data_IF_671946095789
#
_entry.id   IF_671946095789
#
_cell.length_a   1.000
_cell.length_b   1.000
_cell.length_c   1.000
_cell.angle_alpha   90.00
_cell.angle_beta   90.00
_cell.angle_gamma   90.00
#
_symmetry.space_group_name_H-M   'P 1'
#
loop_
_entity.id
_entity.type
_entity.pdbx_description
1 polymer ?
#
# COMPACT_ATOMS: atom_id res chain seq x y z
N UNK A 1 0.39 14.73 -31.16
CA UNK A 1 2.05 14.85 -30.68
C UNK A 1 1.91 15.50 -29.16
N UNK A 2 1.62 16.99 -29.82
CA UNK A 2 2.03 18.18 -28.48
C UNK A 2 0.62 18.12 -27.09
N UNK A 3 -0.41 18.08 -27.89
CA UNK A 3 -1.42 18.00 -26.28
C UNK A 3 -0.83 16.50 -25.83
N UNK A 4 -0.45 15.29 -26.21
CA UNK A 4 -0.53 14.46 -24.97
C UNK A 4 1.22 14.84 -24.40
N UNK A 5 2.15 15.21 -25.12
CA UNK A 5 3.23 15.20 -24.42
C UNK A 5 2.66 16.40 -23.00
N UNK A 6 1.82 17.47 -23.17
CA UNK A 6 1.59 18.33 -22.38
C UNK A 6 0.39 17.94 -21.37
N UNK A 7 0.02 16.66 -21.98
CA UNK A 7 -0.71 16.18 -20.36
C UNK A 7 0.23 15.28 -19.91
N UNK A 8 1.24 14.61 -20.43
CA UNK A 8 2.57 13.80 -20.13
C UNK A 8 3.12 14.79 -19.10
N UNK A 9 3.85 15.91 -19.24
CA UNK A 9 4.41 16.70 -18.49
C UNK A 9 3.73 17.72 -17.37
N UNK A 10 2.53 17.99 -17.24
CA UNK A 10 1.49 18.76 -16.62
C UNK A 10 0.67 17.40 -15.76
N UNK A 11 0.36 17.04 -16.21
CA UNK A 11 -0.79 15.78 -15.63
C UNK A 11 -0.26 14.95 -14.95
N UNK A 12 0.82 14.01 -15.55
CA UNK A 12 1.16 12.59 -15.06
C UNK A 12 1.88 13.67 -13.53
N UNK A 13 2.61 14.75 -13.71
CA UNK A 13 3.22 14.87 -12.31
C UNK A 13 2.06 15.44 -11.15
N UNK A 14 1.21 15.89 -11.62
CA UNK A 14 0.02 16.47 -10.23
C UNK A 14 -0.71 15.40 -10.32
N UNK A 15 -1.20 13.98 -10.84
CA UNK A 15 -1.55 13.21 -10.05
C UNK A 15 -0.40 12.03 -9.51
N UNK A 16 0.73 11.84 -9.79
CA UNK A 16 1.77 11.38 -9.09
C UNK A 16 1.72 12.11 -7.55
N UNK A 17 1.50 13.27 -7.53
CA UNK A 17 1.45 14.21 -6.09
C UNK A 17 0.47 13.50 -5.40
N UNK A 18 -0.48 13.99 -6.09
CA UNK A 18 -1.97 13.76 -5.32
C UNK A 18 -2.77 12.12 -5.22
N UNK A 19 -1.73 11.15 -5.95
CA UNK A 19 -2.66 9.76 -5.50
C UNK A 19 -2.40 9.15 -4.29
N UNK A 20 -1.44 9.73 -3.42
CA UNK A 20 -1.52 9.13 -2.34
C UNK A 20 -2.27 9.92 -1.54
N UNK A 21 -2.55 10.65 -1.59
CA UNK A 21 -3.91 11.52 -1.32
C UNK A 21 -5.25 11.21 -1.03
N UNK A 22 -5.65 10.85 -2.73
CA UNK A 22 -6.92 10.33 -2.64
C UNK A 22 -7.13 8.63 -2.37
N UNK A 23 -5.90 7.79 -2.45
CA UNK A 23 -5.79 6.94 -2.62
C UNK A 23 -6.09 5.82 -1.16
N UNK A 24 -5.18 6.94 -0.16
CA UNK A 24 -5.42 6.84 1.30
C UNK A 24 -6.51 7.70 2.24
N UNK A 25 -7.15 8.76 1.52
CA UNK A 25 -7.74 9.66 2.27
C UNK A 25 -9.04 8.60 2.45
N UNK A 26 -9.59 8.16 1.36
CA UNK A 26 -10.80 6.83 1.69
C UNK A 26 -10.36 6.26 2.81
N UNK A 27 -9.51 5.65 2.91
CA UNK A 27 -9.24 4.60 4.29
C UNK A 27 -9.21 5.47 5.45
N UNK A 28 -8.61 6.47 5.93
CA UNK A 28 -8.40 7.58 6.73
C UNK A 28 -9.42 7.66 7.04
N UNK A 29 -10.65 8.15 6.04
CA UNK A 29 -12.32 8.42 6.50
C UNK A 29 -12.98 7.44 6.73
N UNK A 30 -12.91 5.60 6.55
CA UNK A 30 -13.23 4.99 6.69
C UNK A 30 -12.68 4.39 8.40
N UNK A 31 -11.44 4.38 8.75
CA UNK A 31 -10.79 4.17 9.87
C UNK A 31 -11.76 5.22 10.99
N UNK A 32 -11.61 6.42 10.60
CA UNK A 32 -12.39 7.56 11.51
C UNK A 32 -13.53 7.28 11.48
N UNK A 33 -13.93 7.05 10.69
CA UNK A 33 -15.95 7.05 11.34
C UNK A 33 -16.58 5.90 11.70
N UNK A 34 -15.37 4.81 11.39
CA UNK A 34 -16.01 3.57 11.62
C UNK A 34 -15.38 3.07 13.66
N UNK A 35 -14.78 3.94 13.63
CA UNK A 35 -13.78 4.04 14.98
C UNK A 35 -13.30 2.99 15.29
N UNK A 36 -12.70 2.35 14.28
CA UNK A 36 -12.15 1.09 14.51
C UNK A 36 -10.55 0.71 13.33
N UNK A 37 -10.06 0.48 13.50
CA UNK A 37 -8.99 -0.37 12.77
C UNK A 37 -8.72 -1.57 12.46
N UNK A 38 -9.64 -2.14 12.60
CA UNK A 38 -10.06 -3.83 12.33
C UNK A 38 -9.77 -4.71 11.15
N UNK A 39 -8.76 -5.12 11.14
CA UNK A 39 -8.69 -5.77 9.79
C UNK A 39 -7.66 -5.01 8.83
N UNK A 40 -7.25 -3.64 8.82
CA UNK A 40 -6.38 -2.92 8.47
C UNK A 40 -4.45 -3.06 8.98
N UNK A 41 -3.71 -3.68 7.89
CA UNK A 41 -2.34 -3.09 8.05
C UNK A 41 -1.90 -2.27 8.46
N UNK A 42 -1.15 -2.17 9.64
CA UNK A 42 0.00 -1.46 10.03
C UNK A 42 0.75 -1.19 9.01
N UNK A 43 1.39 -2.62 8.72
CA UNK A 43 2.66 -2.61 7.70
C UNK A 43 2.55 -1.52 6.52
N UNK A 44 1.96 -1.68 5.90
CA UNK A 44 1.38 -0.77 4.68
C UNK A 44 1.55 1.04 5.14
N UNK A 45 1.36 1.47 5.93
CA UNK A 45 1.45 3.10 6.36
C UNK A 45 3.37 3.04 6.75
N UNK A 46 3.50 2.46 7.22
CA UNK A 46 5.17 2.03 7.54
C UNK A 46 5.89 1.16 6.85
N UNK A 47 5.92 0.79 5.82
CA UNK A 47 6.41 0.42 4.35
C UNK A 47 6.69 1.75 3.59
N UNK A 48 5.34 2.27 3.40
CA UNK A 48 5.42 3.30 2.63
C UNK A 48 6.23 4.71 3.23
N UNK A 49 6.37 4.61 4.40
CA UNK A 49 6.70 6.49 5.26
C UNK A 49 8.30 5.22 5.38
N UNK A 50 9.31 4.23 5.46
CA UNK A 50 10.20 3.88 5.36
C UNK A 50 10.58 4.34 3.75
N UNK A 51 10.22 3.59 3.06
CA UNK A 51 10.73 3.82 1.62
C UNK A 51 10.39 5.69 1.07
N UNK A 52 9.69 6.39 1.62
CA UNK A 52 9.47 7.63 1.28
C UNK A 52 10.67 8.40 2.12
N UNK A 53 10.99 8.44 3.14
CA UNK A 53 12.32 8.98 3.99
C UNK A 53 13.28 8.82 3.20
N UNK A 54 13.63 7.76 2.81
CA UNK A 54 14.71 6.94 2.25
C UNK A 54 14.84 7.58 0.87
N UNK A 55 13.77 7.58 0.10
CA UNK A 55 13.49 8.67 -1.22
C UNK A 55 14.12 10.16 -0.81
N UNK A 56 13.71 11.07 0.25
CA UNK A 56 13.75 12.27 0.58
C UNK A 56 15.40 12.41 1.02
N UNK A 57 15.67 11.41 1.76
CA UNK A 57 17.14 11.47 1.53
C UNK A 57 18.07 11.23 0.48
N UNK A 58 17.80 9.68 -0.28
CA UNK A 58 18.68 9.88 -1.50
C UNK A 58 18.38 11.02 -2.59
N UNK A 59 17.44 12.16 -2.52
CA UNK A 59 17.24 13.44 -3.21
C UNK A 59 18.78 14.24 -2.61
N UNK A 60 18.67 14.69 -1.40
CA UNK A 60 20.01 15.22 -1.14
C UNK A 60 21.45 14.96 -1.29
N UNK A 61 21.80 14.00 -1.45
CA UNK A 61 22.73 13.38 -2.36
C UNK A 61 23.03 13.38 -3.52
N UNK A 62 21.93 13.33 -4.48
CA UNK A 62 21.21 12.87 -5.59
C UNK A 62 19.93 13.56 -6.88
N UNK A 63 19.72 14.81 -6.78
CA UNK A 63 19.10 15.61 -7.35
C UNK A 63 17.96 14.73 -8.19
N UNK A 64 17.37 14.13 -7.93
CA UNK A 64 16.30 13.65 -9.21
C UNK A 64 14.79 14.39 -9.42
N UNK A 65 14.25 14.39 -9.70
CA UNK A 65 12.57 14.93 -10.39
C UNK A 65 11.74 15.26 -9.44
N UNK A 66 11.52 17.00 -9.24
CA UNK A 66 10.95 17.91 -8.18
C UNK A 66 9.35 17.02 -8.02
N UNK A 67 8.85 16.64 -9.10
CA UNK A 67 7.41 15.61 -9.34
C UNK A 67 7.59 14.66 -8.21
N UNK A 68 8.65 13.90 -8.68
CA UNK A 68 8.95 12.49 -7.23
C UNK A 68 9.43 12.20 -6.28
N UNK A 69 9.99 13.75 -6.25
CA UNK A 69 10.30 14.29 -4.52
C UNK A 69 8.98 15.05 -3.72
N UNK A 70 8.01 15.49 -4.48
CA UNK A 70 7.13 16.20 -4.16
C UNK A 70 5.77 14.76 -4.16
N UNK A 71 5.75 13.93 -4.72
CA UNK A 71 5.05 12.64 -4.35
C UNK A 71 5.28 12.05 -2.84
N UNK A 72 7.14 11.74 -2.70
CA UNK A 72 7.59 11.32 -1.39
C UNK A 72 6.98 11.94 -0.30
N UNK A 73 6.65 13.49 -0.58
CA UNK A 73 6.64 13.99 0.76
C UNK A 73 5.05 14.06 1.02
N UNK A 74 4.37 14.05 0.16
CA UNK A 74 2.98 13.97 0.45
C UNK A 74 2.57 12.64 1.01
N UNK A 75 3.30 11.61 0.41
CA UNK A 75 3.49 10.40 0.82
C UNK A 75 4.05 10.25 2.47
N UNK A 76 5.06 10.71 2.94
CA UNK A 76 4.87 10.81 4.27
C UNK A 76 3.87 11.87 4.71
N UNK A 77 3.07 12.55 4.58
CA UNK A 77 2.50 13.57 5.18
C UNK A 77 0.98 12.52 5.27
N UNK A 78 0.46 12.00 4.52
CA UNK A 78 -0.97 11.09 4.26
C UNK A 78 -0.35 10.22 5.31
N UNK A 79 0.73 9.12 5.35
CA UNK A 79 0.50 7.95 6.06
C UNK A 79 1.14 8.56 7.67
N UNK A 80 1.98 9.56 7.74
CA UNK A 80 1.97 9.64 9.12
C UNK A 80 0.28 9.85 9.38
N UNK A 81 -0.69 10.62 9.16
CA UNK A 81 -2.24 10.45 9.12
C UNK A 81 -3.13 9.62 9.27
N UNK A 82 -2.74 8.02 8.34
CA UNK A 82 -3.28 7.35 8.57
C UNK A 82 -2.48 6.07 9.14
N UNK A 83 -1.38 6.14 9.49
CA UNK A 83 -0.53 5.70 11.36
C UNK A 83 -1.05 6.02 11.95
N UNK A 84 -1.23 7.21 12.17
CA UNK A 84 -2.15 7.81 13.40
C UNK A 84 -3.10 7.20 13.65
N UNK A 85 -4.10 7.88 12.87
CA UNK A 85 -5.79 7.24 12.50
C UNK A 85 -5.66 5.65 13.20
N UNK A 86 -5.09 5.08 12.42
CA UNK A 86 -4.54 3.54 12.51
C UNK A 86 -4.77 3.07 13.97
N UNK A 87 -3.46 3.75 14.85
CA UNK A 87 -2.96 3.70 15.92
C UNK A 87 -3.95 3.90 17.00
N UNK A 88 -4.37 5.03 16.95
CA UNK A 88 -6.08 5.75 17.62
C UNK A 88 -7.06 5.32 17.96
N UNK A 89 -7.03 4.26 16.73
CA UNK A 89 -8.51 3.20 16.49
C UNK A 89 -8.25 2.04 16.73
N UNK A 90 -7.67 1.54 17.23
CA UNK A 90 -7.34 -0.18 17.14
C UNK A 90 -8.31 -0.55 18.40
N UNK A 91 -9.32 -1.57 18.41
CA UNK A 91 -9.78 -2.69 18.41
C UNK A 91 -9.12 -3.19 19.68
N UNK A 92 -9.59 -2.79 20.93
CA UNK A 92 -9.03 -3.65 22.36
C UNK A 92 -8.98 -5.22 22.43
N UNK A 93 -7.52 -5.34 23.12
CA UNK A 93 -6.67 -6.58 23.06
C UNK A 93 -8.08 -7.80 23.61
N UNK A 94 -8.27 -9.06 21.86
CA UNK A 94 -9.42 -9.72 22.81
C UNK A 94 -10.20 -9.87 21.13
N UNK A 95 -10.42 -9.41 20.26
CA UNK A 95 -11.21 -9.04 19.31
C UNK A 95 -10.75 -10.66 17.83
N UNK A 96 -10.65 -11.81 18.57
CA UNK A 96 -9.78 -12.22 18.15
C UNK A 96 -10.24 -12.90 16.37
N UNK A 97 -11.14 -12.45 16.09
CA UNK A 97 -12.13 -12.53 14.35
C UNK A 97 -11.83 -11.47 13.69
N UNK A 98 -10.55 -11.30 13.16
CA UNK A 98 -10.37 -9.74 12.75
C UNK A 98 -8.78 -9.78 11.93
N UNK A 99 -8.44 -10.91 11.64
CA UNK A 99 -7.23 -11.35 11.49
C UNK A 99 -7.69 -12.03 9.82
N UNK A 100 -8.58 -12.02 8.92
CA UNK A 100 -8.49 -12.82 8.22
C UNK A 100 -8.09 -12.26 6.68
N UNK A 101 -7.85 -10.84 7.02
CA UNK A 101 -7.49 -9.92 5.08
C UNK A 101 -6.37 -8.80 5.58
N UNK A 102 -5.52 -8.94 6.25
CA UNK A 102 -3.91 -8.44 6.33
C UNK A 102 -3.16 -8.76 4.99
N UNK A 103 -2.22 -8.58 4.12
CA UNK A 103 -1.98 -9.06 3.21
C UNK A 103 -0.55 -9.61 4.33
N UNK A 104 -0.24 -8.67 5.40
CA UNK A 104 0.70 -8.80 6.20
C UNK A 104 0.58 -9.57 7.26
N UNK A 105 -0.26 -9.84 7.76
CA UNK A 105 -0.73 -10.85 9.16
C UNK A 105 -0.76 -12.19 9.10
N UNK A 106 0.48 -12.08 9.49
CA UNK A 106 0.70 -13.92 9.26
C UNK A 106 -0.05 -14.96 10.10
N UNK A 107 -1.28 -15.56 9.29
CA UNK A 107 -2.03 -16.50 9.93
C UNK A 107 -1.44 -17.22 10.53
N UNK A 108 -2.35 -17.47 12.05
CA UNK A 108 -2.66 -18.58 13.09
C UNK A 108 -2.35 -20.02 12.48
N UNK A 109 -1.18 -20.40 12.48
CA UNK A 109 -0.96 -21.70 12.78
C UNK A 109 0.23 -21.78 11.74
N UNK A 110 0.86 -22.38 12.46
CA UNK A 110 2.38 -22.76 11.73
C UNK A 110 3.92 -22.07 11.67
N UNK A 111 2.81 -20.41 10.76
CA UNK A 111 4.11 -19.62 10.49
C UNK A 111 5.22 -18.87 11.12
N UNK A 112 6.11 -18.73 10.30
CA UNK A 112 7.50 -17.75 11.49
C UNK A 112 6.35 -16.51 11.86
N UNK A 113 6.78 -16.11 13.37
CA UNK A 113 6.40 -15.49 14.14
C UNK A 113 7.56 -14.76 14.09
N UNK A 114 7.06 -13.07 13.99
CA UNK A 114 8.01 -12.34 13.59
C UNK A 114 9.03 -11.98 14.61
N UNK A 115 10.49 -11.50 14.36
CA UNK A 115 11.14 -11.70 15.75
C UNK A 115 10.42 -10.47 16.39
N UNK A 116 10.87 -10.11 17.55
CA UNK A 116 10.27 -9.24 18.70
C UNK A 116 8.50 -8.27 17.99
N UNK A 117 8.03 -9.05 17.73
CA UNK A 117 6.94 -8.63 17.32
C UNK A 117 6.93 -7.25 16.27
N UNK A 118 7.71 -7.27 15.19
CA UNK A 118 8.18 -6.21 14.66
C UNK A 118 7.18 -5.96 13.70
N UNK A 119 7.08 -4.36 14.53
CA UNK A 119 5.72 -3.41 14.10
C UNK A 119 4.13 -3.99 14.00
N UNK A 120 4.32 -4.74 15.29
CA UNK A 120 3.02 -5.74 15.41
C UNK A 120 2.94 -5.25 17.06
N UNK A 121 3.73 -4.20 17.38
CA UNK A 121 3.46 -3.72 18.69
C UNK A 121 2.25 -3.19 19.45
N UNK A 122 2.17 -3.61 21.01
CA UNK A 122 1.00 -3.20 21.27
C UNK A 122 0.47 -2.04 21.66
N UNK A 123 2.20 -0.88 21.97
CA UNK A 123 2.14 -0.07 22.57
C UNK A 123 2.08 1.09 20.96
N UNK A 124 1.70 2.23 21.19
CA UNK A 124 1.96 3.38 20.34
C UNK A 124 2.87 3.80 20.26
N UNK A 125 3.78 4.28 21.66
CA UNK A 125 5.04 4.50 21.35
C UNK A 125 6.22 4.41 20.36
N UNK A 126 6.68 2.94 20.33
CA UNK A 126 7.31 2.29 19.70
C UNK A 126 7.50 2.67 18.04
N UNK A 127 6.05 2.86 17.96
CA UNK A 127 6.42 3.18 16.16
C UNK A 127 6.92 4.65 16.11
N UNK A 128 6.78 5.66 16.70
CA UNK A 128 6.92 6.80 16.69
C UNK A 128 8.58 6.88 17.25
N UNK A 129 8.56 6.07 17.80
CA UNK A 129 10.14 6.33 18.22
C UNK A 129 11.41 5.49 16.72
N UNK A 130 10.40 4.42 16.55
CA UNK A 130 11.02 3.92 15.52
C UNK A 130 11.16 4.94 14.15
N UNK A 131 10.18 5.36 13.94
CA UNK A 131 10.36 6.52 12.56
C UNK A 131 11.15 7.76 13.06
N UNK A 132 11.01 8.01 14.23
CA UNK A 132 12.32 9.01 14.99
C UNK A 132 13.62 8.72 14.98
N UNK A 133 13.98 7.41 15.09
CA UNK A 133 15.32 6.99 15.13
C UNK A 133 15.83 6.75 13.92
N UNK A 134 15.13 6.19 13.25
CA UNK A 134 15.24 6.26 11.69
C UNK A 134 15.86 7.14 11.02
N UNK A 135 14.85 8.56 11.11
CA UNK A 135 15.42 9.93 10.68
C UNK A 135 16.00 10.39 11.17
N UNK A 136 16.62 10.06 12.62
CA UNK A 136 17.52 10.71 13.25
C UNK A 136 19.39 9.58 12.66
N UNK A 137 19.00 8.82 12.47
CA UNK A 137 20.21 7.51 12.14
C UNK A 137 21.03 8.37 10.48
N UNK A 138 19.78 8.35 9.53
CA UNK A 138 19.88 8.74 8.19
C UNK A 138 20.61 10.15 8.24
N UNK A 139 20.01 11.30 9.09
CA UNK A 139 20.43 12.46 9.16
C UNK A 139 21.71 12.37 9.87
N UNK A 140 22.25 11.66 10.79
CA UNK A 140 23.42 11.63 11.11
C UNK A 140 24.73 11.31 10.51
N UNK A 141 24.21 9.94 9.88
CA UNK A 141 24.85 9.43 8.20
C UNK A 141 25.16 10.18 7.28
N UNK A 142 24.34 11.38 7.22
CA UNK A 142 24.25 12.36 6.13
C UNK A 142 25.12 13.73 6.33
N UNK A 143 25.09 14.05 7.80
CA UNK A 143 26.07 15.06 8.63
C UNK A 143 27.71 14.16 8.55
N UNK A 144 28.08 13.38 8.02
CA UNK A 144 29.12 12.20 7.93
C UNK A 144 29.82 12.76 6.32
N UNK A 145 31.22 12.55 6.25
CA UNK A 145 31.64 12.37 4.41
C UNK A 145 31.08 11.15 3.87
N UNK A 146 30.71 10.43 4.59
CA UNK A 146 29.59 8.93 4.24
C UNK A 146 28.96 9.31 2.82
N UNK A 147 27.78 10.97 3.10
CA UNK A 147 27.32 11.09 2.15
C UNK A 147 27.44 12.23 0.71
N UNK A 148 28.95 11.76 1.39
CA UNK A 148 29.82 12.42 -0.16
C UNK A 148 29.80 11.39 -1.18
N UNK A 149 29.83 9.67 -0.80
CA UNK A 149 29.91 8.54 -1.22
C UNK A 149 28.67 8.48 -2.44
N UNK A 150 29.10 8.46 -3.63
CA UNK A 150 27.64 8.00 -4.86
C UNK A 150 27.29 6.67 -4.55
N UNK A 151 28.23 5.67 -3.74
CA UNK A 151 27.72 4.43 -3.69
C UNK A 151 26.45 4.67 -3.04
N UNK A 152 26.60 5.18 -1.53
CA UNK A 152 25.97 5.33 -0.45
C UNK A 152 24.92 6.04 -0.89
N UNK A 153 24.95 6.86 -1.77
CA UNK A 153 23.71 7.39 -1.93
C UNK A 153 22.88 6.30 -3.02
N UNK A 154 23.68 6.28 -3.84
CA UNK A 154 23.04 5.04 -4.87
C UNK A 154 22.14 3.45 -4.39
N UNK A 155 22.98 3.25 -3.10
CA UNK A 155 22.39 1.86 -2.65
C UNK A 155 21.29 2.46 -1.34
N UNK A 156 21.32 3.69 -0.69
CA UNK A 156 19.98 4.46 -0.37
C UNK A 156 18.60 4.53 -1.14
N UNK A 157 18.79 5.23 -2.24
CA UNK A 157 17.72 5.57 -3.21
C UNK A 157 17.54 4.22 -3.62
N UNK A 158 18.60 2.67 -4.54
CA UNK A 158 18.17 1.67 -4.79
C UNK A 158 17.24 0.94 -3.48
N UNK A 159 17.17 0.67 -2.38
CA UNK A 159 16.97 0.34 -1.02
C UNK A 159 15.62 1.24 -0.84
N UNK A 160 15.34 2.57 -0.90
CA UNK A 160 13.99 3.27 -0.89
C UNK A 160 13.42 3.03 -1.92
N UNK A 161 13.61 2.45 -3.03
CA UNK A 161 12.88 2.17 -4.18
C UNK A 161 12.14 0.69 -3.85
N UNK A 162 13.32 -0.22 -3.84
CA UNK A 162 12.89 -1.45 -3.44
C UNK A 162 12.35 -1.87 -2.68
N UNK A 163 11.65 -1.13 -1.75
CA UNK A 163 11.11 -1.38 -0.29
C UNK A 163 9.70 -0.76 -1.05
N UNK A 164 10.12 0.27 -2.25
CA UNK A 164 8.21 0.52 -2.10
C UNK A 164 7.68 -0.65 -3.60
N UNK A 165 9.02 -1.02 -4.30
CA UNK A 165 8.21 -1.88 -5.44
C UNK A 165 8.27 -3.33 -5.10
N UNK A 166 8.34 -3.76 -3.73
CA UNK A 166 8.17 -4.80 -3.11
C UNK A 166 6.76 -5.20 -2.78
N UNK A 167 6.33 -3.66 -1.89
CA UNK A 167 5.27 -3.75 -1.93
C UNK A 167 4.28 -5.03 -2.14
N UNK A 168 3.65 -5.09 -3.63
CA UNK A 168 2.60 -5.87 -4.21
C UNK A 168 2.41 -7.63 -3.59
N UNK A 169 4.08 -7.64 -3.34
CA UNK A 169 4.52 -9.21 -3.40
C UNK A 169 3.87 -9.94 -2.08
N UNK A 170 3.54 -9.46 -0.96
CA UNK A 170 2.83 -10.38 -0.03
C UNK A 170 1.40 -10.27 -0.58
N UNK A 171 0.66 -9.83 -0.93
CA UNK A 171 -0.28 -10.00 -1.98
C UNK A 171 -0.92 -10.82 -2.65
N UNK A 172 -0.07 -11.12 -3.99
CA UNK A 172 0.63 -12.10 -4.56
C UNK A 172 1.13 -13.27 -3.98
N UNK A 173 1.46 -13.69 -3.23
CA UNK A 173 1.50 -14.59 -2.24
C UNK A 173 0.58 -15.08 -1.36
N UNK A 174 -0.42 -14.03 -0.57
CA UNK A 174 -1.10 -14.50 -0.16
C UNK A 174 -2.33 -14.73 -1.06
N UNK A 175 -2.79 -14.18 -2.10
CA UNK A 175 -3.48 -14.70 -3.54
C UNK A 175 -3.15 -16.27 -3.62
N UNK A 176 -1.74 -16.39 -4.19
CA UNK A 176 -1.17 -17.55 -4.42
C UNK A 176 -1.81 -19.09 -3.66
N UNK A 177 -1.70 -18.85 -2.18
CA UNK A 177 -1.72 -19.39 -0.88
C UNK A 177 -3.08 -19.87 -0.58
N UNK A 178 -4.32 -18.77 -0.54
CA UNK A 178 -5.80 -19.23 -0.70
C UNK A 178 -6.45 -19.61 -2.19
N UNK A 179 -5.87 -19.44 -3.17
CA UNK A 179 -6.41 -19.74 -4.57
C UNK A 179 -7.46 -19.19 -5.10
N UNK A 180 -7.37 -18.02 -4.04
CA UNK A 180 -8.85 -16.53 -4.31
C UNK A 180 -8.49 -15.12 -4.00
N UNK A 181 -9.11 -14.48 -4.72
CA UNK A 181 -9.13 -13.12 -4.90
C UNK A 181 -10.10 -12.61 -3.82
N UNK A 182 -11.00 -13.95 -3.03
CA UNK A 182 -12.20 -13.30 -2.00
C UNK A 182 -11.88 -12.56 -0.87
N UNK A 183 -11.80 -10.76 -0.96
CA UNK A 183 -11.88 -10.10 0.07
C UNK A 183 -10.91 -9.08 -0.64
N UNK A 184 -10.44 -9.44 -1.77
CA UNK A 184 -9.85 -8.22 -2.61
C UNK A 184 -10.32 -7.18 -3.22
N UNK A 185 -10.18 -5.72 -3.01
CA UNK A 185 -10.79 -4.77 -3.81
C UNK A 185 -10.63 -4.29 -4.33
N UNK A 186 -12.09 -5.01 -5.75
CA UNK A 186 -11.14 -4.46 -7.19
C UNK A 186 -10.58 -2.87 -7.39
N UNK A 187 -11.34 -1.55 -6.74
CA UNK A 187 -11.51 -0.42 -6.80
C UNK A 187 -9.79 -0.22 -6.06
N UNK A 188 -9.37 -0.79 -5.29
CA UNK A 188 -7.67 -0.59 -5.19
C UNK A 188 -6.51 -1.60 -6.39
N UNK A 189 -7.33 -2.25 -6.90
CA UNK A 189 -6.25 -2.75 -7.74
C UNK A 189 -6.27 -2.57 -9.21
N UNK A 190 -7.56 -1.66 -9.44
CA UNK A 190 -7.77 -1.00 -10.55
C UNK A 190 -6.76 0.32 -10.31
N UNK A 191 -6.90 1.20 -8.97
CA UNK A 191 -6.19 2.41 -9.15
C UNK A 191 -4.63 2.40 -8.71
N UNK A 192 -4.20 0.93 -8.54
CA UNK A 192 -2.78 0.42 -8.56
C UNK A 192 -2.58 0.80 -9.81
N UNK A 193 -3.50 -0.06 -10.63
CA UNK A 193 -2.53 -0.40 -12.27
C UNK A 193 -3.06 0.84 -12.98
N UNK A 194 -3.62 1.70 -12.68
CA UNK A 194 -3.96 2.96 -13.35
C UNK A 194 -2.67 4.12 -12.56
N UNK A 195 -2.43 3.52 -11.60
CA UNK A 195 -1.28 4.45 -10.98
C UNK A 195 0.49 4.29 -11.82
N UNK A 196 0.40 2.77 -11.68
CA UNK A 196 1.52 2.50 -12.41
C UNK A 196 1.91 3.05 -13.89
N UNK A 197 0.48 2.53 -14.75
CA UNK A 197 0.49 2.94 -15.74
C UNK A 197 0.30 4.63 -16.37
N UNK A 198 0.39 5.32 -15.58
CA UNK A 198 0.70 6.81 -15.44
C UNK A 198 2.14 7.39 -15.14
N UNK A 199 2.30 6.48 -13.82
CA UNK A 199 4.34 6.34 -13.48
C UNK A 199 4.81 5.88 -14.81
N UNK A 200 4.58 4.66 -15.54
CA UNK A 200 5.50 4.71 -16.31
C UNK A 200 5.30 5.24 -17.84
N UNK A 201 4.42 6.20 -18.09
CA UNK A 201 3.80 7.34 -18.58
C UNK A 201 4.82 8.55 -18.59
N UNK A 202 5.02 8.71 -17.32
CA UNK A 202 5.82 9.80 -17.20
C UNK A 202 7.30 9.43 -17.05
N UNK A 203 7.87 8.16 -16.92
CA UNK A 203 8.93 7.77 -16.59
C UNK A 203 10.05 8.15 -18.21
N UNK A 204 9.24 7.43 -19.20
CA UNK A 204 9.63 7.11 -20.43
C UNK A 204 9.30 8.30 -21.44
N UNK A 205 8.61 8.75 -21.51
CA UNK A 205 7.66 10.14 -21.93
C UNK A 205 7.56 11.70 -21.57
N UNK A 206 8.41 11.59 -20.42
CA UNK A 206 8.61 13.14 -19.59
C UNK A 206 9.98 13.47 -20.38
N UNK A 207 10.31 14.75 -20.54
CA UNK A 207 11.18 15.69 -21.23
C UNK A 207 12.45 15.47 -19.69
N UNK A 208 12.16 15.06 -18.82
CA UNK A 208 13.18 14.96 -17.81
C UNK A 208 13.57 13.58 -17.51
N UNK A 209 14.88 14.02 -17.30
CA UNK A 209 15.81 12.56 -17.27
C UNK A 209 15.63 11.89 -15.85
N UNK A 210 14.66 10.98 -15.65
CA UNK A 210 14.50 9.89 -14.48
C UNK A 210 15.08 8.73 -14.43
N UNK A 211 16.22 8.93 -13.35
CA UNK A 211 17.02 7.94 -12.90
C UNK A 211 16.68 6.80 -12.84
N UNK A 212 17.74 5.86 -13.54
CA UNK A 212 17.26 4.48 -13.76
C UNK A 212 16.95 3.45 -12.84
N UNK A 213 17.07 3.84 -11.81
CA UNK A 213 16.64 2.77 -10.16
C UNK A 213 15.43 2.90 -10.25
N UNK A 214 14.81 4.44 -10.54
CA UNK A 214 13.14 5.00 -10.38
C UNK A 214 12.97 4.01 -11.56
N UNK A 215 13.16 3.61 -12.33
CA UNK A 215 12.80 3.08 -13.57
C UNK A 215 12.39 1.59 -13.78
N UNK A 216 13.68 0.93 -13.40
CA UNK A 216 13.67 -1.06 -13.06
C UNK A 216 12.68 -0.65 -11.94
N UNK A 217 13.05 -0.19 -10.50
CA UNK A 217 11.99 -0.34 -10.05
C UNK A 217 10.64 -0.21 -9.91
N UNK A 218 10.05 1.15 -10.63
CA UNK A 218 8.91 0.95 -11.34
C UNK A 218 8.46 0.27 -12.25
N UNK A 219 8.75 -0.51 -13.13
CA UNK A 219 8.62 -1.31 -14.26
C UNK A 219 8.31 -3.05 -13.45
N UNK A 220 9.59 -3.08 -12.24
CA UNK A 220 8.67 -4.06 -11.67
C UNK A 220 7.65 -3.91 -10.41
N UNK A 221 7.40 -2.87 -10.06
CA UNK A 221 6.08 -2.85 -9.63
C UNK A 221 4.98 -2.69 -10.45
N UNK A 222 4.98 -2.73 -11.68
CA UNK A 222 4.00 -2.25 -12.66
C UNK A 222 3.61 -3.88 -13.34
N UNK A 223 5.07 -4.86 -13.32
CA UNK A 223 4.57 -6.27 -13.24
C UNK A 223 3.88 -6.79 -12.56
N UNK A 224 4.24 -6.52 -11.36
CA UNK A 224 3.43 -7.08 -9.61
C UNK A 224 2.59 -6.63 -10.29
N UNK A 225 1.83 -5.54 -10.22
CA UNK A 225 0.31 -5.06 -10.31
C UNK A 225 -0.74 -5.79 -11.70
N UNK A 226 0.35 -5.50 -12.60
CA UNK A 226 -0.41 -6.45 -13.48
C UNK A 226 -0.54 -8.26 -12.97
N UNK A 227 0.48 -8.63 -12.71
CA UNK A 227 0.13 -9.90 -12.39
C UNK A 227 -0.45 -10.51 -11.19
N UNK A 228 -1.13 -9.04 -10.35
CA UNK A 228 -2.30 -9.16 -9.56
C UNK A 228 -3.96 -9.24 -10.04
N UNK A 229 -3.61 -8.74 -11.03
CA UNK A 229 -4.47 -8.18 -11.92
C UNK A 229 -4.87 -9.47 -12.66
N UNK A 230 -4.00 -10.26 -13.06
CA UNK A 230 -4.16 -11.61 -13.38
C UNK A 230 -4.39 -12.88 -12.90
N UNK A 231 -4.14 -12.77 -10.99
CA UNK A 231 -4.51 -13.48 -10.44
C UNK A 231 -5.71 -13.66 -10.19
N UNK A 232 -6.77 -12.30 -10.36
CA UNK A 232 -7.61 -12.02 -9.25
C UNK A 232 -8.81 -12.31 -10.75
N UNK A 233 -8.15 -11.88 -12.01
CA UNK A 233 -9.13 -12.39 -13.10
C UNK A 233 -9.19 -14.24 -13.13
N UNK A 234 -8.20 -14.57 -13.00
CA UNK A 234 -8.22 -16.14 -12.86
C UNK A 234 -9.06 -16.77 -12.14
N UNK A 235 -9.05 -16.01 -10.70
CA UNK A 235 -9.28 -16.75 -9.43
C UNK A 235 -11.22 -16.59 -9.63
N UNK A 236 -11.39 -15.47 -9.93
CA UNK A 236 -12.77 -14.85 -9.93
C UNK A 236 -13.14 -15.79 -11.05
N UNK A 237 -13.10 -16.20 -12.30
CA UNK A 237 -13.20 -17.37 -13.07
C UNK A 237 -13.47 -18.67 -12.00
N UNK A 238 -12.56 -19.51 -11.74
CA UNK A 238 -12.35 -20.95 -11.07
C UNK A 238 -13.48 -20.64 -9.78
N UNK A 239 -13.63 -19.89 -9.12
CA UNK A 239 -15.06 -20.13 -8.09
C UNK A 239 -16.07 -19.93 -8.71
N UNK A 240 -16.99 -21.00 -9.07
CA UNK A 240 -18.53 -21.00 -9.13
C UNK A 240 -18.99 -19.76 -9.02
N UNK A 241 -20.05 -18.96 -9.05
CA UNK A 241 -21.30 -18.39 -7.99
C UNK A 241 -21.67 -20.02 -7.74
N UNK A 242 -21.52 -20.12 -6.66
CA UNK A 242 -22.57 -20.96 -6.19
C UNK A 242 -24.27 -20.65 -6.16
N UNK A 243 -25.13 -21.10 -7.16
CA UNK A 243 -26.39 -20.91 -7.54
C UNK A 243 -27.09 -20.32 -5.71
N UNK A 244 -27.56 -19.54 -5.56
CA UNK A 244 -28.15 -19.55 -4.07
C UNK A 244 -29.12 -20.85 -4.07
N UNK A 245 -29.30 -21.76 -3.09
CA UNK A 245 -29.55 -22.62 -3.06
C UNK A 245 -31.32 -21.98 -3.07
N UNK A 246 -31.82 -22.49 -3.75
CA UNK A 246 -33.43 -22.20 -3.48
C UNK A 246 -34.35 -23.01 -2.27
N UNK A 247 -33.49 -23.47 -1.30
CA UNK A 247 -33.83 -23.57 -0.11
C UNK A 247 -33.88 -22.32 0.89
N UNK A 248 -32.58 -21.25 0.59
CA UNK A 248 -32.53 -19.89 1.34
C UNK A 248 -33.81 -19.06 0.91
N UNK A 249 -34.22 -19.25 -0.42
CA UNK A 249 -34.94 -19.07 -0.91
C UNK A 249 -36.64 -18.93 -0.36
N UNK A 250 -37.02 -19.94 -0.01
CA UNK A 250 -38.09 -20.67 0.40
C UNK A 250 -38.19 -20.61 2.15
N UNK A 251 -37.23 -20.49 2.79
CA UNK A 251 -37.05 -20.55 4.29
C UNK A 251 -37.16 -19.01 4.26
N UNK A 252 -36.99 -17.89 3.24
CA UNK A 252 -36.74 -16.52 3.90
C UNK A 252 -38.42 -16.13 3.39
N UNK A 253 -39.35 -17.11 2.26
CA UNK A 253 -40.98 -16.74 1.84
C UNK A 253 -41.29 -17.46 3.22
N UNK A 254 -40.97 -18.56 3.39
CA UNK A 254 -42.20 -19.14 4.67
C UNK A 254 -41.83 -19.02 6.35
N UNK A 255 -41.30 -18.08 6.51
CA UNK A 255 -41.06 -17.11 7.34
C UNK A 255 -42.04 -15.88 7.53
N UNK A 256 -41.62 -15.31 6.56
CA UNK A 256 -42.71 -14.06 6.50
C UNK A 256 -43.75 -14.53 6.16
N UNK A 257 -44.25 -15.30 5.99
CA UNK A 257 -45.76 -15.48 5.93
C UNK A 257 -46.41 -15.97 7.09
N UNK A 258 -45.41 -16.62 8.21
CA UNK A 258 -46.10 -17.27 9.71
C UNK A 258 -45.78 -15.25 10.28
N UNK A 259 -45.04 -14.55 10.31
CA UNK A 259 -44.68 -13.12 10.58
C UNK A 259 -46.45 -12.50 10.50
N UNK A 260 -46.73 -12.72 9.13
CA UNK A 260 -48.02 -11.82 8.46
C UNK A 260 -49.58 -12.51 9.15
N UNK A 261 -49.11 -13.69 9.41
CA UNK A 261 -50.47 -14.59 10.08
C UNK A 261 -50.57 -14.23 11.66
N UNK A 262 -49.45 -13.82 12.30
CA UNK A 262 -49.35 -13.10 14.09
C UNK A 262 -49.88 -11.88 14.26
N UNK A 263 -50.09 -10.90 13.23
CA UNK A 263 -50.39 -10.07 13.89
C UNK A 263 -52.53 -9.50 13.43
#
# INVERSE_FOLDING_TARGET
MYLIQLAIEYAAPAFLISSPLTSYADQILSIHRNRSSAGFSLDIPLIMLVASILKVFYWFGEYYSGALLAQALVMIVVQIGLLKVALDNRPASGAKNGIEHAPFSGGSDGEFARPYDFWQWRNTKPYWLFLAYFVAILTVIHLTPISESDTYISILGGIGLAVEATLPLPQILANHRSGSCKGFRVSVLAAWIIGDTMKMSYFFFSQEAIPWSFKLCGMFQCVCDFYLGFQYWMFTRTTPRAPVSSHEQEERWGQGEKDIRMN
#
